data_IF_312659523590
#
_entry.id   IF_312659523590
#
_cell.length_a   1.000
_cell.length_b   1.000
_cell.length_c   1.000
_cell.angle_alpha   90.00
_cell.angle_beta   90.00
_cell.angle_gamma   90.00
#
_symmetry.space_group_name_H-M   'P 1'
#
loop_
_entity.id
_entity.type
_entity.pdbx_description
1 polymer ?
#
# COMPACT_ATOMS: atom_id res chain seq x y z
N UNK A 1 -34.25 58.79 38.83
CA UNK A 1 -33.86 57.98 39.35
C UNK A 1 -34.39 56.59 39.14
N UNK A 2 -33.85 55.90 38.88
CA UNK A 2 -33.77 54.21 38.76
C UNK A 2 -33.59 53.77 37.38
N UNK A 3 -32.73 53.39 36.72
CA UNK A 3 -32.02 52.29 35.79
C UNK A 3 -32.74 51.02 35.53
N UNK A 4 -32.80 51.89 33.57
CA UNK A 4 -33.15 49.39 33.07
C UNK A 4 -32.37 49.83 31.74
N UNK A 5 -31.18 48.81 32.07
CA UNK A 5 -29.84 48.50 30.90
C UNK A 5 -31.19 47.48 29.77
N UNK A 6 -31.46 47.84 28.58
CA UNK A 6 -31.71 47.15 27.46
C UNK A 6 -30.75 47.07 26.63
N UNK A 7 -30.40 45.39 27.12
CA UNK A 7 -29.12 44.84 26.73
C UNK A 7 -29.66 44.62 25.26
N UNK A 8 -28.25 44.90 23.92
CA UNK A 8 -28.07 45.01 23.14
C UNK A 8 -28.03 43.49 22.09
N UNK A 9 -28.61 42.73 22.51
CA UNK A 9 -28.27 41.25 21.66
C UNK A 9 -27.58 41.64 20.23
N UNK A 10 -26.44 41.88 19.91
CA UNK A 10 -25.53 41.85 18.69
C UNK A 10 -25.67 40.65 18.60
N UNK A 11 -25.95 39.61 17.39
CA UNK A 11 -25.68 38.24 16.98
C UNK A 11 -24.06 38.80 16.07
N UNK A 12 -23.59 38.53 16.45
CA UNK A 12 -21.96 38.38 15.78
C UNK A 12 -21.79 36.63 15.61
N UNK A 13 -22.72 36.54 14.50
CA UNK A 13 -22.48 34.91 13.62
C UNK A 13 -21.32 35.59 13.21
N UNK A 14 -19.71 35.52 13.67
CA UNK A 14 -18.50 35.14 13.03
C UNK A 14 -18.94 33.71 12.86
N UNK A 15 -19.13 33.60 11.02
CA UNK A 15 -18.63 32.49 10.26
C UNK A 15 -17.27 32.91 9.99
N UNK A 16 -16.55 31.97 11.12
CA UNK A 16 -15.67 31.42 10.67
C UNK A 16 -15.47 30.69 9.82
N UNK A 17 -14.93 31.73 8.24
CA UNK A 17 -14.34 30.78 7.05
C UNK A 17 -13.42 29.73 7.64
N UNK A 18 -14.01 28.60 7.88
CA UNK A 18 -13.69 26.96 7.03
C UNK A 18 -12.79 27.31 6.20
N UNK A 19 -11.10 26.80 6.45
CA UNK A 19 -10.17 27.19 4.95
C UNK A 19 -10.93 25.74 4.44
N UNK A 20 -11.37 25.55 3.50
CA UNK A 20 -11.67 24.16 2.92
C UNK A 20 -10.41 24.31 2.06
N UNK A 21 -9.23 23.87 2.96
CA UNK A 21 -8.33 23.42 1.98
C UNK A 21 -8.68 22.19 1.05
N UNK A 22 -8.31 22.43 0.18
CA UNK A 22 -8.40 21.67 -0.91
C UNK A 22 -7.24 20.64 0.07
N UNK A 23 -8.07 19.17 -0.07
CA UNK A 23 -7.38 17.76 0.10
C UNK A 23 -6.06 17.74 -0.96
N UNK A 24 -5.11 18.06 -0.85
CA UNK A 24 -4.21 17.85 -1.52
C UNK A 24 -4.23 16.43 -1.54
N UNK A 25 -4.98 15.69 -2.56
CA UNK A 25 -4.32 13.91 -2.60
C UNK A 25 -3.03 13.62 -2.04
N UNK A 26 -2.60 13.09 -1.13
CA UNK A 26 -1.62 13.09 -0.66
C UNK A 26 -0.50 11.91 -1.52
N UNK A 27 0.28 12.56 -2.53
CA UNK A 27 0.73 11.29 -3.20
C UNK A 27 2.07 10.97 -2.86
N UNK A 28 1.90 10.94 -1.03
CA UNK A 28 3.25 9.99 -0.60
C UNK A 28 2.79 8.46 -0.69
N UNK A 29 3.34 7.84 -1.18
CA UNK A 29 3.43 6.41 -1.73
C UNK A 29 4.20 5.55 -0.74
N UNK A 30 3.56 5.17 0.24
CA UNK A 30 4.02 4.34 1.57
C UNK A 30 4.75 2.79 0.65
N UNK A 31 6.10 2.49 0.58
CA UNK A 31 6.56 1.16 0.74
C UNK A 31 6.78 -0.24 1.87
N UNK A 32 6.07 -1.01 1.69
CA UNK A 32 5.66 -2.50 2.47
C UNK A 32 6.17 -3.34 1.40
N UNK A 33 7.49 -3.92 2.30
CA UNK A 33 8.47 -5.04 2.45
C UNK A 33 7.43 -6.36 2.92
N UNK A 34 7.07 -7.29 2.26
CA UNK A 34 6.36 -8.47 2.33
C UNK A 34 6.68 -9.62 2.62
N UNK A 35 6.98 -9.61 3.93
CA UNK A 35 7.54 -10.79 5.26
C UNK A 35 6.49 -11.72 5.71
N UNK A 36 5.43 -11.42 6.20
CA UNK A 36 4.96 -11.71 7.49
C UNK A 36 3.91 -12.92 6.57
N UNK A 37 3.54 -12.92 4.98
CA UNK A 37 2.38 -14.18 4.63
C UNK A 37 3.67 -14.70 3.74
N UNK A 38 4.17 -13.68 2.71
CA UNK A 38 5.64 -14.79 1.99
C UNK A 38 6.42 -15.41 2.43
N UNK A 39 7.32 -14.65 3.47
CA UNK A 39 8.03 -15.78 4.39
C UNK A 39 9.46 -15.59 2.97
N UNK A 40 10.59 -16.53 3.79
CA UNK A 40 11.80 -16.25 2.54
C UNK A 40 12.14 -17.60 1.96
N UNK A 41 11.39 -17.09 0.32
CA UNK A 41 11.17 -17.99 -0.30
C UNK A 41 12.11 -17.50 -1.71
N UNK A 42 12.99 -18.85 -2.41
CA UNK A 42 13.63 -18.77 -3.12
C UNK A 42 13.07 -18.59 -4.55
N UNK A 43 11.70 -19.00 -4.69
CA UNK A 43 10.75 -18.77 -6.00
C UNK A 43 9.41 -18.49 -5.34
N UNK A 44 8.44 -17.51 -6.20
CA UNK A 44 7.02 -16.96 -5.17
C UNK A 44 6.60 -16.94 -6.79
N UNK A 45 5.28 -17.02 -6.62
CA UNK A 45 4.07 -17.61 -7.84
C UNK A 45 3.33 -16.04 -7.70
N UNK A 46 3.25 -15.37 -8.70
CA UNK A 46 2.10 -13.99 -8.82
C UNK A 46 1.38 -14.33 -10.16
N UNK A 47 -0.14 -14.62 -9.41
CA UNK A 47 -1.15 -14.33 -10.25
C UNK A 47 -1.03 -12.99 -10.84
N UNK A 48 -1.53 -12.53 -11.71
CA UNK A 48 -1.60 -11.31 -12.88
C UNK A 48 -3.35 -10.84 -12.82
N UNK A 49 -3.97 -10.03 -12.34
CA UNK A 49 -5.45 -9.84 -12.78
C UNK A 49 -5.42 -8.18 -13.06
N UNK A 50 -6.35 -8.01 -14.18
CA UNK A 50 -5.79 -6.90 -14.85
C UNK A 50 -4.78 -6.23 -15.34
N UNK A 51 -4.31 -4.91 -15.60
CA UNK A 51 -3.44 -4.56 -16.78
C UNK A 51 -2.34 -4.21 -16.00
N UNK A 52 -1.21 -4.89 -15.92
CA UNK A 52 0.42 -4.53 -15.73
C UNK A 52 1.05 -5.13 -16.71
N UNK A 53 2.10 -4.46 -16.46
CA UNK A 53 2.95 -4.29 -17.14
C UNK A 53 4.82 -4.61 -16.45
N UNK A 54 5.62 -4.95 -16.80
CA UNK A 54 7.26 -4.56 -16.37
C UNK A 54 7.77 -3.49 -16.48
N UNK A 55 8.39 -2.84 -15.21
CA UNK A 55 8.61 -0.92 -15.32
C UNK A 55 9.80 -0.84 -16.29
N UNK A 56 10.99 -1.80 -16.49
CA UNK A 56 11.77 -2.14 -16.89
C UNK A 56 12.04 -1.95 -18.77
N UNK A 57 11.44 -3.08 -18.78
CA UNK A 57 10.91 -3.14 -20.52
C UNK A 57 9.99 -2.55 -21.32
N UNK A 58 8.79 -2.39 -20.22
CA UNK A 58 7.56 -1.79 -20.76
C UNK A 58 6.02 -2.81 -21.09
N UNK A 59 7.14 -4.21 -20.95
CA UNK A 59 6.25 -5.53 -21.38
C UNK A 59 4.76 -5.25 -20.83
N UNK A 60 3.70 -6.01 -21.62
CA UNK A 60 2.81 -5.95 -20.75
C UNK A 60 2.40 -7.83 -20.41
N UNK A 61 1.84 -7.69 -19.02
CA UNK A 61 1.77 -9.03 -18.38
C UNK A 61 -0.21 -9.20 -18.62
N UNK A 62 0.36 -10.68 -19.06
CA UNK A 62 -1.10 -11.28 -19.12
C UNK A 62 -2.19 -11.12 -18.07
N UNK A 63 -3.47 -10.48 -18.27
CA UNK A 63 -4.67 -10.83 -17.17
C UNK A 63 -4.68 -12.46 -17.02
N UNK A 64 -5.06 -12.89 -15.42
CA UNK A 64 -5.12 -14.64 -15.43
C UNK A 64 -4.35 -15.22 -15.21
N UNK A 65 -3.21 -14.67 -15.61
CA UNK A 65 -1.72 -15.40 -15.69
C UNK A 65 -1.09 -15.41 -14.63
N UNK A 66 0.01 -16.68 -14.38
CA UNK A 66 0.40 -16.80 -12.73
C UNK A 66 1.84 -17.21 -13.79
N UNK A 67 2.58 -15.90 -13.24
CA UNK A 67 4.21 -15.87 -13.30
C UNK A 67 5.47 -16.33 -12.39
N UNK A 68 5.85 -16.78 -12.58
CA UNK A 68 7.07 -17.54 -11.25
C UNK A 68 8.31 -16.37 -11.25
N UNK A 69 8.68 -15.81 -9.82
CA UNK A 69 9.31 -15.10 -9.80
C UNK A 69 10.76 -15.75 -8.76
N UNK A 70 11.58 -16.19 -9.37
CA UNK A 70 12.99 -16.88 -9.36
C UNK A 70 14.24 -16.08 -8.94
N UNK A 71 14.76 -15.87 -7.47
CA UNK A 71 16.14 -15.75 -7.00
C UNK A 71 17.18 -16.66 -6.96
N UNK A 72 18.54 -16.12 -7.72
CA UNK A 72 19.52 -17.26 -7.47
C UNK A 72 20.99 -16.54 -7.63
N UNK A 73 21.64 -16.35 -6.24
CA UNK A 73 22.53 -15.99 -6.44
C UNK A 73 22.30 -13.98 -6.16
N UNK A 74 21.73 -13.61 -6.12
CA UNK A 74 21.34 -12.07 -6.06
C UNK A 74 20.34 -11.71 -7.83
N UNK A 75 20.25 -12.50 -8.44
CA UNK A 75 19.87 -12.06 -9.54
C UNK A 75 18.44 -12.59 -9.67
N UNK A 76 17.68 -12.13 -10.23
CA UNK A 76 16.19 -12.48 -9.99
C UNK A 76 15.93 -12.77 -12.05
N UNK A 77 15.08 -14.11 -11.86
CA UNK A 77 14.33 -14.25 -13.37
C UNK A 77 12.77 -14.47 -13.41
N UNK A 78 12.15 -14.31 -14.13
CA UNK A 78 10.40 -14.46 -14.40
C UNK A 78 10.43 -15.36 -15.71
N UNK A 79 9.30 -16.52 -14.95
CA UNK A 79 9.00 -17.55 -15.78
C UNK A 79 7.91 -17.33 -16.03
N UNK A 80 6.92 -18.51 -16.90
CA UNK A 80 5.84 -18.48 -17.34
C UNK A 80 5.68 -19.81 -17.12
N UNK A 81 5.24 -20.75 -16.40
CA UNK A 81 5.51 -22.41 -16.29
C UNK A 81 6.77 -22.25 -16.36
N UNK A 82 6.99 -22.76 -17.17
CA UNK A 82 8.48 -24.14 -17.35
C UNK A 82 9.63 -22.73 -18.36
N UNK A 83 8.79 -22.29 -18.61
CA UNK A 83 9.87 -21.30 -19.71
C UNK A 83 10.23 -20.04 -18.97
N UNK A 84 11.67 -19.62 -19.22
CA UNK A 84 12.39 -18.68 -18.95
C UNK A 84 11.64 -17.30 -19.46
N UNK A 85 11.21 -16.07 -19.37
CA UNK A 85 10.90 -14.94 -19.97
C UNK A 85 11.88 -13.62 -20.01
N UNK A 86 12.85 -14.23 -18.93
CA UNK A 86 14.06 -12.78 -19.19
C UNK A 86 14.46 -12.75 -17.79
N UNK A 87 15.32 -12.46 -17.28
CA UNK A 87 16.78 -12.12 -16.43
C UNK A 87 16.30 -10.29 -16.03
N UNK A 88 16.30 -10.05 -14.70
CA UNK A 88 16.67 -8.85 -14.42
C UNK A 88 17.45 -8.06 -13.55
N UNK A 89 18.63 -8.86 -13.15
CA UNK A 89 19.44 -8.58 -11.98
C UNK A 89 18.74 -8.37 -10.49
N UNK A 90 19.47 -7.55 -9.81
CA UNK A 90 19.28 -7.43 -8.46
C UNK A 90 17.57 -7.39 -8.15
N UNK A 91 16.48 -6.58 -9.24
CA UNK A 91 15.60 -5.80 -9.32
C UNK A 91 14.66 -5.74 -10.46
N UNK A 92 13.22 -6.02 -10.44
CA UNK A 92 12.33 -5.55 -11.04
C UNK A 92 10.95 -5.04 -10.97
N UNK A 93 10.16 -4.48 -11.24
CA UNK A 93 8.85 -3.64 -10.52
C UNK A 93 7.84 -4.43 -11.36
N UNK A 94 6.41 -4.95 -11.25
CA UNK A 94 5.44 -5.21 -11.87
C UNK A 94 4.41 -4.25 -11.55
N UNK A 95 4.16 -2.83 -12.72
CA UNK A 95 3.69 -1.94 -12.30
C UNK A 95 2.38 -1.58 -13.14
N UNK A 96 0.76 -1.77 -12.14
CA UNK A 96 -0.03 -1.30 -13.12
C UNK A 96 -0.62 -0.32 -14.50
N UNK A 97 -0.79 -0.33 -14.81
CA UNK A 97 -1.35 0.40 -16.73
C UNK A 97 -1.99 1.33 -16.18
N UNK A 98 -3.54 1.30 -14.93
CA UNK A 98 -4.33 1.89 -14.69
C UNK A 98 -4.33 1.30 -13.42
N UNK A 99 -3.67 2.08 -12.22
CA UNK A 99 -3.98 1.64 -10.72
C UNK A 99 -5.40 1.71 -10.48
N UNK A 100 -5.78 0.92 -9.65
CA UNK A 100 -6.98 0.70 -8.74
C UNK A 100 -7.06 -0.63 -8.44
N UNK A 101 -8.57 -0.96 -8.29
CA UNK A 101 -8.96 -2.30 -8.02
C UNK A 101 -9.08 -3.29 -8.60
N UNK A 102 -8.90 -3.44 -9.97
CA UNK A 102 -9.48 -4.23 -11.32
C UNK A 102 -8.09 -4.92 -11.36
N UNK A 103 -7.20 -3.92 -11.12
CA UNK A 103 -5.21 -4.38 -11.43
C UNK A 103 -4.59 -4.62 -10.06
N UNK A 104 -4.67 -6.14 -9.53
CA UNK A 104 -4.01 -6.69 -8.71
C UNK A 104 -3.18 -7.60 -8.95
N UNK A 105 -1.98 -7.61 -8.25
CA UNK A 105 -1.04 -9.29 -7.60
C UNK A 105 -1.63 -9.71 -6.80
N UNK A 106 -1.96 -11.10 -7.21
CA UNK A 106 -2.01 -12.09 -6.11
C UNK A 106 -0.65 -13.17 -5.62
N UNK A 107 -0.13 -13.12 -4.53
CA UNK A 107 1.44 -13.50 -4.52
C UNK A 107 1.10 -14.56 -3.50
N UNK A 108 1.83 -16.08 -4.24
CA UNK A 108 1.79 -17.13 -3.37
C UNK A 108 0.06 -18.17 -3.18
N UNK A 109 -0.75 -17.50 -3.78
CA UNK A 109 -2.00 -17.95 -3.87
C UNK A 109 -2.81 -16.99 -2.23
N UNK A 110 -1.90 -16.15 -1.33
CA UNK A 110 -2.88 -15.70 -0.51
C UNK A 110 -3.14 -14.29 -0.84
N UNK A 111 -2.35 -13.11 -0.45
CA UNK A 111 -3.13 -11.85 -0.14
C UNK A 111 -2.83 -11.02 -1.65
N UNK A 112 -4.07 -10.72 -2.47
CA UNK A 112 -3.97 -9.63 -3.74
C UNK A 112 -3.35 -8.65 -2.60
N UNK A 113 -2.52 -7.99 -3.72
CA UNK A 113 -1.78 -6.25 -3.64
C UNK A 113 -2.51 -5.44 -4.93
N UNK A 114 -2.37 -4.45 -4.57
CA UNK A 114 -2.48 -3.29 -5.47
C UNK A 114 -1.04 -2.45 -5.63
N UNK A 115 -1.29 -1.60 -6.77
CA UNK A 115 -0.20 -0.56 -6.83
C UNK A 115 1.44 -1.17 -7.61
N UNK A 116 2.36 -0.75 -7.48
CA UNK A 116 3.59 -1.68 -7.58
C UNK A 116 3.99 -2.35 -6.95
N UNK A 117 4.26 -3.62 -7.29
CA UNK A 117 5.39 -4.48 -6.39
C UNK A 117 6.96 -4.63 -6.92
N UNK A 118 7.46 -3.93 -6.68
CA UNK A 118 9.11 -4.41 -6.74
C UNK A 118 9.57 -5.46 -6.34
N UNK A 119 10.27 -6.73 -6.81
CA UNK A 119 10.81 -7.64 -6.27
C UNK A 119 12.72 -7.57 -6.19
N UNK A 120 12.85 -8.39 -5.10
CA UNK A 120 14.77 -7.60 -5.17
C UNK A 120 14.97 -9.14 -4.54
N UNK A 121 16.26 -9.38 -5.33
CA UNK A 121 16.84 -10.67 -4.53
C UNK A 121 18.14 -9.94 -3.29
N UNK A 122 17.35 -10.79 -1.90
CA UNK A 122 18.35 -11.06 -1.16
C UNK A 122 19.07 -12.03 -1.27
N UNK A 123 20.00 -12.34 -1.62
CA UNK A 123 21.09 -13.37 -2.17
C UNK A 123 19.89 -14.76 -2.87
N UNK A 124 19.48 -15.82 -2.75
CA UNK A 124 18.89 -16.40 -3.44
C UNK A 124 17.17 -16.24 -2.85
N UNK A 125 17.02 -15.43 -2.14
CA UNK A 125 15.48 -14.78 -1.61
C UNK A 125 14.72 -14.15 -2.32
N UNK A 126 13.66 -14.23 -2.75
CA UNK A 126 13.39 -13.14 -3.40
C UNK A 126 12.02 -12.58 -2.51
N UNK A 127 11.98 -11.41 -2.51
CA UNK A 127 11.77 -10.31 -1.21
C UNK A 127 10.54 -9.57 -2.11
N UNK A 128 9.19 -9.52 -1.95
CA UNK A 128 8.50 -8.55 -2.89
C UNK A 128 8.30 -7.26 -1.97
N UNK A 129 8.32 -6.27 -2.14
CA UNK A 129 7.83 -4.70 -1.80
C UNK A 129 6.89 -3.99 -2.40
N UNK A 130 5.62 -3.72 -1.78
CA UNK A 130 4.43 -3.47 -2.32
C UNK A 130 4.42 -1.84 -2.15
N UNK A 131 4.79 -1.14 -3.06
CA UNK A 131 4.30 0.45 -3.15
C UNK A 131 2.96 1.50 -3.67
N UNK A 132 2.51 1.69 -2.85
CA UNK A 132 0.62 2.22 -3.08
C UNK A 132 0.43 3.95 -2.34
N UNK A 133 -0.51 4.16 -2.42
CA UNK A 133 -0.93 5.66 -2.00
C UNK A 133 -1.11 5.22 -0.46
N UNK A 134 -1.00 6.17 0.42
CA UNK A 134 -1.33 6.02 2.02
C UNK A 134 -2.88 5.64 2.31
N UNK A 135 -3.68 6.23 1.29
CA UNK A 135 -5.19 5.67 1.91
C UNK A 135 -5.36 4.30 1.52
N UNK A 136 -4.77 3.36 0.45
CA UNK A 136 -4.86 2.17 0.57
C UNK A 136 -4.08 1.45 1.56
N UNK A 137 -2.76 1.94 1.50
CA UNK A 137 -1.99 0.98 2.62
C UNK A 137 -2.94 1.05 3.91
N UNK A 138 -3.83 2.03 4.35
CA UNK A 138 -4.32 2.23 5.71
C UNK A 138 -5.63 1.22 5.74
N UNK A 139 -6.43 1.00 4.28
CA UNK A 139 -7.29 -0.07 4.33
C UNK A 139 -6.81 -1.60 4.20
N UNK A 140 -5.39 -1.57 3.93
CA UNK A 140 -5.09 -3.11 4.26
C UNK A 140 -4.62 -3.20 5.55
N UNK A 141 -4.16 -2.30 6.36
CA UNK A 141 -4.18 -2.56 7.73
C UNK A 141 -5.29 -2.13 8.86
N UNK A 142 -5.94 -1.50 8.82
CA UNK A 142 -7.08 -1.40 9.53
C UNK A 142 -7.52 -2.50 9.94
N UNK A 143 -8.37 -3.87 9.17
CA UNK A 143 -8.87 -4.68 9.39
C UNK A 143 -8.13 -5.87 10.20
N UNK A 144 -6.81 -5.62 10.51
CA UNK A 144 -5.69 -6.32 10.92
C UNK A 144 -5.48 -6.14 12.51
N UNK A 145 -5.31 -4.83 12.38
CA UNK A 145 -5.22 -4.02 14.10
C UNK A 145 -6.63 -3.41 15.11
N UNK A 146 -7.70 -3.51 14.34
CA UNK A 146 -8.98 -3.16 14.56
C UNK A 146 -10.21 -3.90 14.46
N UNK A 147 -11.21 -4.28 15.13
CA UNK A 147 -12.06 -5.17 14.82
C UNK A 147 -13.23 -3.84 13.97
N UNK A 148 -13.96 -4.41 12.94
CA UNK A 148 -15.03 -3.40 12.64
C UNK A 148 -15.83 -3.33 13.77
N UNK A 149 -16.40 -3.93 14.22
CA UNK A 149 -17.38 -3.76 15.59
C UNK A 149 -17.50 -2.77 16.40
N UNK A 150 -15.79 -1.80 16.71
CA UNK A 150 -15.53 -0.85 16.98
C UNK A 150 -16.08 0.10 17.11
N UNK A 151 -16.47 1.48 18.33
CA UNK A 151 -17.25 2.74 17.37
C UNK A 151 -16.65 3.06 16.64
N UNK A 152 -16.93 4.31 15.81
CA UNK A 152 -16.89 4.67 14.72
C UNK A 152 -15.14 5.72 15.06
N UNK A 153 -15.53 6.44 16.22
CA UNK A 153 -14.64 7.58 16.22
C UNK A 153 -13.37 6.53 16.63
N UNK A 154 -13.14 5.30 17.54
CA UNK A 154 -12.12 4.23 17.49
C UNK A 154 -11.32 4.04 16.17
N UNK A 155 -12.20 3.72 15.05
CA UNK A 155 -11.91 3.43 13.82
C UNK A 155 -11.18 5.01 13.06
N UNK A 156 -11.75 5.88 13.17
CA UNK A 156 -10.86 7.25 13.10
C UNK A 156 -9.75 7.51 13.78
N UNK A 157 -9.51 7.28 14.99
CA UNK A 157 -8.32 7.37 16.02
C UNK A 157 -7.29 6.51 15.38
N UNK A 158 -7.94 5.56 15.21
CA UNK A 158 -6.76 3.97 14.90
C UNK A 158 -6.15 4.50 13.20
N UNK A 159 -7.07 4.94 12.57
CA UNK A 159 -6.77 5.35 11.33
C UNK A 159 -5.70 6.43 11.17
N UNK A 160 -6.00 7.60 12.18
CA UNK A 160 -5.03 8.41 12.14
C UNK A 160 -3.43 8.48 12.89
N UNK A 161 -3.70 7.28 13.63
CA UNK A 161 -2.14 6.65 14.44
C UNK A 161 -1.70 6.11 13.35
N UNK A 162 -2.69 5.05 12.60
CA UNK A 162 -1.40 4.16 11.48
C UNK A 162 -1.09 5.21 10.43
N UNK A 163 -1.70 6.38 10.27
CA UNK A 163 -1.41 7.52 9.06
C UNK A 163 -0.39 7.95 9.93
N UNK A 164 -0.01 8.16 10.96
CA UNK A 164 1.08 9.10 11.89
C UNK A 164 2.33 8.51 11.25
N UNK A 165 2.14 6.67 11.94
CA UNK A 165 2.82 5.84 11.69
C UNK A 165 3.61 5.95 10.25
N UNK A 166 2.93 5.17 9.64
CA UNK A 166 3.61 5.23 8.29
C UNK A 166 4.18 6.48 7.80
N UNK A 167 3.94 7.58 7.95
CA UNK A 167 4.43 9.57 7.70
C UNK A 167 5.65 9.04 7.67
N UNK A 168 5.84 8.82 9.29
CA UNK A 168 7.38 9.33 9.72
C UNK A 168 8.62 8.08 8.80
N UNK A 169 8.08 6.85 8.07
CA UNK A 169 8.97 6.21 7.09
C UNK A 169 9.28 6.73 5.81
N UNK A 170 7.68 7.14 5.39
CA UNK A 170 7.72 7.58 4.14
C UNK A 170 8.50 9.19 3.88
N UNK A 171 8.39 10.40 4.89
CA UNK A 171 9.45 11.12 4.96
C UNK A 171 10.86 10.79 4.91
N UNK A 172 11.04 10.02 5.58
CA UNK A 172 12.49 9.41 6.23
C UNK A 172 12.59 8.58 4.50
N UNK A 173 12.16 8.58 3.63
CA UNK A 173 12.28 7.30 2.46
C UNK A 173 12.50 6.02 2.99
N UNK A 174 12.27 5.71 4.12
CA UNK A 174 12.55 3.97 4.46
C UNK A 174 11.38 3.19 3.84
N UNK A 175 11.87 2.03 4.14
CA UNK A 175 10.37 0.84 3.32
C UNK A 175 10.34 0.01 5.12
N UNK A 176 8.81 0.16 5.39
CA UNK A 176 8.19 -1.25 6.49
C UNK A 176 8.37 -1.87 6.29
N UNK A 177 8.03 -3.01 6.94
CA UNK A 177 7.53 -4.20 6.70
C UNK A 177 6.15 -4.66 7.29
N UNK A 178 6.41 -6.23 6.82
CA UNK A 178 4.17 -5.76 6.98
C UNK A 178 4.49 -7.08 8.27
N UNK A 179 5.40 -7.03 9.48
CA UNK A 179 4.87 -7.63 10.47
C UNK A 179 4.83 -6.59 11.95
N UNK A 180 4.32 -7.81 13.25
CA UNK A 180 3.97 -6.36 14.28
C UNK A 180 5.47 -5.50 14.86
N UNK A 181 6.36 -5.53 14.21
CA UNK A 181 7.11 -4.60 14.62
C UNK A 181 6.83 -3.50 14.16
N UNK A 182 5.87 -3.21 13.37
CA UNK A 182 5.58 -2.16 12.13
C UNK A 182 3.68 -2.14 12.42
N UNK A 183 3.50 -2.29 11.50
CA UNK A 183 1.74 -2.88 11.34
C UNK A 183 1.70 -3.82 10.68
N UNK A 184 0.74 -4.95 11.07
CA UNK A 184 0.28 -5.81 10.00
C UNK A 184 -0.67 -5.29 8.64
N UNK A 185 -0.38 -5.75 7.44
CA UNK A 185 -0.42 -5.32 6.60
C UNK A 185 -0.75 -6.15 5.68
N UNK A 186 -2.13 -6.16 5.14
CA UNK A 186 -3.01 -7.63 4.94
C UNK A 186 -3.00 -7.59 3.31
N UNK A 187 -2.41 -6.16 2.53
CA UNK A 187 -2.90 -6.07 1.34
C UNK A 187 -4.30 -5.59 0.57
N UNK A 188 -4.76 -5.75 -0.26
CA UNK A 188 -6.16 -5.33 -0.75
C UNK A 188 -7.39 -6.69 -0.61
N UNK A 189 -6.91 -7.32 -0.43
CA UNK A 189 -8.22 -8.15 -0.05
C UNK A 189 -7.93 -8.50 1.04
N UNK A 190 -7.75 -7.93 1.97
CA UNK A 190 -7.55 -7.91 4.11
C UNK A 190 -8.62 -8.02 4.61
#
# INVERSE_FOLDING_TARGET
MKKLFAILLAASMLFTVIPQGNASADTSQVAVKLVNYIGKNSSIDVKVTGNYRISETGSALNSGQTYTVKASSGVLSLYSGNQKLREFGAQFSMVPVTYGTSSTLTIQNGNSYTGTITFQAEGSIVTPVNKLPMEDYLKGVLPKEVSSAYPLESLKAQAVSARTHASRFTSAGKTMDDTTSYQVYGGYSS
#
